data_IF_945827191159
#
_entry.id   IF_945827191159
#
_cell.length_a   1.000
_cell.length_b   1.000
_cell.length_c   1.000
_cell.angle_alpha   90.00
_cell.angle_beta   90.00
_cell.angle_gamma   90.00
#
_symmetry.space_group_name_H-M   'P 1'
#
loop_
_entity.id
_entity.type
_entity.pdbx_description
1 polymer ?
#
# COMPACT_ATOMS: atom_id res chain seq x y z
N UNK A 1 8.40 -13.53 5.01
CA UNK A 1 7.99 -12.97 6.28
C UNK A 1 6.51 -12.39 6.30
N UNK A 2 5.45 -12.48 5.35
CA UNK A 2 4.01 -12.67 5.59
C UNK A 2 3.68 -13.62 6.61
N UNK A 3 4.34 -14.95 6.32
CA UNK A 3 3.79 -16.00 7.04
C UNK A 3 4.60 -16.12 8.76
N UNK A 4 5.54 -15.36 8.55
CA UNK A 4 6.10 -14.80 10.29
C UNK A 4 5.33 -13.83 10.89
N UNK A 5 4.74 -12.78 9.98
CA UNK A 5 3.67 -11.73 10.58
C UNK A 5 2.61 -12.43 11.41
N UNK A 6 2.12 -13.41 10.32
CA UNK A 6 1.10 -13.48 10.42
C UNK A 6 1.02 -14.85 12.08
N UNK A 7 2.22 -15.77 11.67
CA UNK A 7 2.21 -16.25 13.35
C UNK A 7 2.77 -15.40 14.32
N UNK A 8 3.46 -14.66 14.72
CA UNK A 8 3.59 -13.68 15.41
C UNK A 8 2.61 -13.36 15.81
N UNK A 9 1.60 -12.45 15.51
CA UNK A 9 0.22 -11.33 15.05
C UNK A 9 -0.96 -12.53 16.00
N UNK A 10 -0.74 -13.95 15.30
CA UNK A 10 -1.63 -15.14 15.74
C UNK A 10 -1.12 -15.30 17.14
N UNK A 11 -0.05 -15.49 17.25
CA UNK A 11 0.49 -16.05 18.57
C UNK A 11 0.40 -15.08 19.64
N UNK A 12 0.93 -13.88 19.39
CA UNK A 12 1.05 -13.40 20.73
C UNK A 12 -0.02 -11.84 21.04
N UNK A 13 -1.16 -12.40 19.51
CA UNK A 13 -2.40 -11.95 20.01
C UNK A 13 -2.43 -10.20 19.29
N UNK A 14 -1.50 -9.56 18.42
CA UNK A 14 -1.41 -8.33 18.61
C UNK A 14 -2.49 -7.70 17.80
N UNK A 15 -3.06 -6.42 17.71
CA UNK A 15 -4.26 -5.63 17.05
C UNK A 15 -3.67 -5.38 15.78
N UNK A 16 -2.50 -6.00 15.12
CA UNK A 16 -1.99 -5.91 13.70
C UNK A 16 -2.40 -7.14 12.59
N UNK A 17 -2.72 -6.83 11.97
CA UNK A 17 -2.78 -7.78 10.61
C UNK A 17 -1.32 -8.54 10.06
N UNK A 18 -1.09 -9.84 10.30
CA UNK A 18 0.26 -10.34 9.91
C UNK A 18 1.13 -9.53 8.47
N UNK A 19 0.35 -9.24 7.76
CA UNK A 19 0.82 -8.30 6.69
C UNK A 19 1.38 -7.51 7.29
N UNK A 20 0.97 -6.44 7.95
CA UNK A 20 1.46 -5.32 8.30
C UNK A 20 3.19 -5.43 9.51
N UNK A 21 2.74 -6.59 10.18
CA UNK A 21 4.10 -7.14 10.80
C UNK A 21 5.07 -7.72 10.12
N UNK A 22 4.98 -8.58 8.51
CA UNK A 22 5.47 -8.92 7.97
C UNK A 22 6.05 -8.00 7.28
N UNK A 23 5.76 -6.97 6.96
CA UNK A 23 6.21 -5.59 6.19
C UNK A 23 7.20 -5.21 7.28
N UNK A 24 6.81 -4.41 8.47
CA UNK A 24 7.92 -4.09 9.39
C UNK A 24 9.37 -5.36 9.77
N UNK A 25 9.23 -6.58 9.70
CA UNK A 25 9.75 -7.73 9.69
C UNK A 25 10.89 -7.42 8.64
N UNK A 26 10.20 -7.76 7.17
CA UNK A 26 11.00 -7.27 5.80
C UNK A 26 11.84 -5.94 5.54
N UNK A 27 11.63 -4.87 6.40
CA UNK A 27 12.84 -3.05 6.48
C UNK A 27 13.57 -3.83 7.42
N UNK A 28 13.25 -4.40 8.65
CA UNK A 28 14.22 -4.91 9.85
C UNK A 28 15.35 -5.81 9.05
N UNK A 29 15.00 -6.81 8.28
CA UNK A 29 15.77 -7.34 7.57
C UNK A 29 16.47 -7.18 6.28
N UNK A 30 15.92 -6.17 6.02
CA UNK A 30 16.91 -5.11 4.56
C UNK A 30 17.74 -4.32 4.92
N UNK A 31 18.36 -4.54 6.43
CA UNK A 31 19.21 -3.56 6.71
C UNK A 31 20.73 -4.98 6.60
N UNK A 32 20.20 -6.14 6.12
CA UNK A 32 21.69 -6.72 5.33
C UNK A 32 21.68 -6.77 4.45
N UNK A 33 23.46 -6.50 3.77
CA UNK A 33 23.14 -6.12 2.17
C UNK A 33 22.87 -7.89 1.71
N UNK A 34 22.66 -8.94 2.69
CA UNK A 34 22.59 -10.55 1.90
C UNK A 34 21.26 -10.45 1.64
N UNK A 35 20.19 -9.84 2.42
CA UNK A 35 19.05 -9.67 2.18
C UNK A 35 18.52 -9.10 0.54
N UNK A 36 19.06 -7.51 1.06
CA UNK A 36 19.02 -6.60 0.39
C UNK A 36 18.93 -6.53 -1.25
N UNK A 37 20.15 -7.27 -1.61
CA UNK A 37 20.86 -7.55 -2.66
C UNK A 37 19.34 -8.55 -3.41
N UNK A 38 19.59 -9.72 -3.30
CA UNK A 38 18.35 -10.14 -4.08
C UNK A 38 16.73 -9.73 -3.92
N UNK A 39 16.34 -9.28 -2.87
CA UNK A 39 14.91 -8.12 -2.87
C UNK A 39 14.97 -7.27 -3.64
N UNK A 40 16.02 -6.65 -3.98
CA UNK A 40 16.15 -5.29 -4.84
C UNK A 40 16.19 -6.15 -6.48
N UNK A 41 17.05 -6.98 -6.25
CA UNK A 41 16.71 -7.78 -7.88
C UNK A 41 15.50 -8.17 -8.43
N UNK A 42 14.90 -8.91 -7.53
CA UNK A 42 13.21 -9.67 -7.43
C UNK A 42 12.47 -8.26 -7.40
N UNK A 43 12.66 -7.34 -6.75
CA UNK A 43 11.74 -6.46 -6.95
C UNK A 43 11.90 -5.62 -8.19
N UNK A 44 13.07 -5.06 -8.16
CA UNK A 44 13.13 -4.49 -9.88
C UNK A 44 12.18 -5.46 -11.00
N UNK A 45 12.26 -6.74 -11.09
CA UNK A 45 11.83 -7.22 -12.40
C UNK A 45 10.00 -6.94 -11.92
N UNK A 46 9.48 -7.06 -10.60
CA UNK A 46 8.40 -7.28 -10.69
C UNK A 46 7.71 -5.65 -11.02
N UNK A 47 8.73 -4.70 -10.42
CA UNK A 47 8.39 -3.46 -10.73
C UNK A 47 8.06 -3.33 -12.70
N UNK A 48 9.11 -3.88 -13.58
CA UNK A 48 9.67 -3.48 -14.91
C UNK A 48 7.79 -4.35 -15.13
N UNK A 49 7.36 -4.90 -14.99
CA UNK A 49 6.28 -6.02 -15.22
C UNK A 49 4.70 -5.67 -14.39
N UNK A 50 4.99 -4.57 -13.77
CA UNK A 50 3.77 -3.94 -12.77
C UNK A 50 2.45 -3.90 -13.26
N UNK A 51 2.13 -4.01 -14.65
CA UNK A 51 1.40 -3.88 -15.66
C UNK A 51 0.51 -5.12 -15.30
N UNK A 52 1.25 -6.59 -15.12
CA UNK A 52 0.69 -7.67 -14.79
C UNK A 52 0.54 -8.04 -13.71
N UNK A 53 0.50 -7.40 -12.91
CA UNK A 53 0.11 -7.32 -11.38
C UNK A 53 -1.30 -6.90 -11.01
N UNK A 54 -1.35 -6.04 -12.25
CA UNK A 54 -2.47 -5.47 -11.77
C UNK A 54 -3.82 -5.46 -13.00
N UNK A 55 -3.18 -6.87 -13.59
CA UNK A 55 -4.22 -7.60 -14.82
C UNK A 55 -5.25 -8.25 -13.59
N UNK A 56 -4.61 -9.32 -12.95
CA UNK A 56 -5.29 -10.01 -11.52
C UNK A 56 -5.98 -9.23 -10.85
N UNK A 57 -6.17 -8.30 -10.56
CA UNK A 57 -7.10 -6.98 -9.67
C UNK A 57 -8.04 -6.90 -10.43
N UNK A 58 -7.84 -6.54 -12.12
CA UNK A 58 -8.66 -6.12 -12.73
C UNK A 58 -9.99 -7.11 -12.77
N UNK A 59 -9.35 -8.04 -13.66
CA UNK A 59 -10.20 -9.73 -13.32
C UNK A 59 -11.22 -9.85 -12.33
N UNK A 60 -10.21 -9.32 -10.88
CA UNK A 60 -11.24 -9.71 -9.54
C UNK A 60 -12.17 -8.76 -10.04
N UNK A 61 -12.14 -7.64 -9.64
CA UNK A 61 -13.50 -6.01 -10.33
C UNK A 61 -14.70 -6.82 -11.01
N UNK A 62 -13.62 -7.43 -12.53
CA UNK A 62 -14.67 -7.85 -13.55
C UNK A 62 -15.76 -8.80 -12.86
N UNK A 63 -15.44 -9.73 -11.57
CA UNK A 63 -16.51 -11.02 -11.21
C UNK A 63 -17.48 -9.92 -10.37
N UNK A 64 -17.26 -9.12 -10.31
CA UNK A 64 -18.34 -8.12 -9.48
C UNK A 64 -19.30 -6.99 -10.51
N UNK A 65 -18.95 -7.01 -11.66
CA UNK A 65 -19.85 -5.82 -12.89
C UNK A 65 -20.77 -5.31 -12.33
N UNK A 66 -22.17 -6.54 -11.74
CA UNK A 66 -23.42 -5.91 -11.32
C UNK A 66 -23.48 -4.57 -10.49
N UNK A 67 -22.41 -4.52 -8.83
CA UNK A 67 -22.02 -4.07 -8.28
C UNK A 67 -20.98 -2.12 -8.93
N UNK A 68 -20.57 -2.47 -10.06
CA UNK A 68 -19.83 -1.82 -10.65
C UNK A 68 -20.78 -0.75 -11.67
N UNK A 69 -22.16 -1.39 -11.81
CA UNK A 69 -22.54 -0.82 -12.71
C UNK A 69 -23.54 -0.31 -12.16
N UNK A 70 -24.13 -0.14 -10.80
CA UNK A 70 -24.90 0.40 -10.24
C UNK A 70 -24.42 1.47 -9.33
N UNK A 71 -23.26 1.53 -8.47
CA UNK A 71 -22.54 2.30 -8.38
C UNK A 71 -20.84 2.88 -8.49
N UNK A 72 -21.38 2.56 -9.93
CA UNK A 72 -19.38 2.55 -10.01
C UNK A 72 -19.03 4.45 -10.77
N UNK A 73 -20.03 4.80 -10.98
CA UNK A 73 -19.80 6.57 -11.23
C UNK A 73 -20.14 6.72 -9.63
N UNK A 74 -20.50 6.47 -8.41
CA UNK A 74 -20.41 7.33 -7.25
C UNK A 74 -19.04 6.75 -6.66
N UNK A 75 -18.86 5.56 -6.69
CA UNK A 75 -17.42 4.99 -6.58
C UNK A 75 -16.46 5.79 -7.39
N UNK A 76 -16.39 6.23 -8.46
CA UNK A 76 -15.60 7.41 -9.48
C UNK A 76 -15.33 8.70 -8.54
N UNK A 77 -16.87 9.05 -8.50
CA UNK A 77 -16.69 10.31 -7.28
C UNK A 77 -16.02 10.41 -6.12
N UNK A 78 -16.24 9.79 -5.45
CA UNK A 78 -15.76 9.54 -4.40
C UNK A 78 -14.15 9.37 -4.06
N UNK A 79 -13.67 8.34 -5.00
CA UNK A 79 -12.32 8.10 -5.03
C UNK A 79 -11.74 9.66 -5.65
N UNK A 80 -12.39 10.42 -6.52
CA UNK A 80 -11.51 11.16 -7.43
C UNK A 80 -11.18 12.28 -6.20
N UNK A 81 -12.48 12.54 -5.19
CA UNK A 81 -12.65 14.08 -4.56
C UNK A 81 -11.93 13.47 -3.35
N UNK A 82 -11.88 12.31 -2.76
CA UNK A 82 -11.43 12.06 -1.33
C UNK A 82 -9.64 11.99 -1.50
N UNK A 83 -9.17 11.54 -3.12
CA UNK A 83 -7.29 11.90 -3.12
C UNK A 83 -6.88 13.22 -3.54
N UNK A 84 -8.33 14.30 -3.77
CA UNK A 84 -8.00 15.53 -3.98
C UNK A 84 -8.20 16.31 -2.64
N UNK A 85 -9.26 16.02 -2.11
CA UNK A 85 -9.10 16.20 -0.59
C UNK A 85 -7.60 15.78 0.42
N UNK A 86 -7.54 14.73 0.39
CA UNK A 86 -5.87 13.81 1.21
C UNK A 86 -5.68 14.89 0.58
N UNK A 87 -4.90 15.10 -0.62
CA UNK A 87 -3.83 15.58 -1.14
C UNK A 87 -3.55 16.89 -0.90
N UNK A 88 -5.01 17.91 -1.00
CA UNK A 88 -5.33 19.30 -0.49
C UNK A 88 -4.60 19.39 1.30
N UNK A 89 -5.23 18.57 1.92
CA UNK A 89 -4.50 18.64 3.51
C UNK A 89 -3.86 18.15 3.62
N UNK A 90 -2.99 16.98 3.45
CA UNK A 90 -1.11 17.28 3.47
C UNK A 90 -0.25 18.06 2.91
N UNK A 91 -0.81 18.95 1.83
CA UNK A 91 0.18 19.97 0.90
C UNK A 91 -0.36 21.19 2.13
N UNK A 92 -1.87 21.32 2.88
CA UNK A 92 -1.87 22.49 3.40
C UNK A 92 -1.29 22.08 4.99
N UNK A 93 -1.08 20.96 5.32
CA UNK A 93 -0.23 20.15 6.36
C UNK A 93 1.11 20.68 6.60
N UNK A 94 1.51 20.37 5.15
CA UNK A 94 3.33 20.59 5.00
C UNK A 94 3.54 22.32 5.28
N UNK A 95 2.50 22.65 4.62
CA UNK A 95 2.73 24.08 4.27
C UNK A 95 2.86 24.97 6.11
N UNK A 96 1.93 24.28 6.57
CA UNK A 96 1.67 24.97 7.55
C UNK A 96 2.90 24.75 8.63
N UNK A 97 3.64 23.70 8.69
CA UNK A 97 4.87 23.27 9.54
C UNK A 97 6.50 23.65 8.52
N UNK A 98 5.98 23.94 7.28
CA UNK A 98 7.54 24.43 6.91
C UNK A 98 7.26 26.10 6.95
N UNK A 99 6.14 26.79 6.77
CA UNK A 99 5.77 28.40 7.62
C UNK A 99 6.45 28.65 8.84
N UNK A 100 6.77 27.61 9.69
CA UNK A 100 7.03 27.94 10.81
C UNK A 100 8.60 28.11 11.03
N UNK A 101 9.27 27.88 9.93
CA UNK A 101 10.88 27.76 9.76
C UNK A 101 11.22 29.10 9.64
N UNK A 102 10.58 30.07 8.58
CA UNK A 102 10.84 31.16 8.46
C UNK A 102 10.64 32.79 9.24
N UNK A 103 9.85 32.66 10.04
CA UNK A 103 9.27 33.49 10.85
C UNK A 103 10.36 33.35 12.27
#
# INVERSE_FOLDING_TARGET
>A
MQSLGELLSRGLHLPFPGPVIGILLMVLALRWPVVRAPVAACAGFLLSHLSLLFVPVGVGVMTHLGLLDQYGVRMLAVIVLSTWVGLAVTALVVRAMSGSHDA
#
